data_IF_844583134804
#
_entry.id   IF_844583134804
#
_cell.length_a   1.000
_cell.length_b   1.000
_cell.length_c   1.000
_cell.angle_alpha   90.00
_cell.angle_beta   90.00
_cell.angle_gamma   90.00
#
_symmetry.space_group_name_H-M   'P 1'
#
loop_
_entity.id
_entity.type
_entity.pdbx_description
1 polymer ?
#
# COMPACT_ATOMS: atom_id res chain seq x y z
N UNK A 1 -17.24 2.00 9.88
CA UNK A 1 -18.17 2.67 9.63
C UNK A 1 -18.21 0.80 8.85
N UNK A 2 -20.15 1.20 8.09
CA UNK A 2 -19.96 0.20 7.15
C UNK A 2 -19.89 0.93 5.66
N UNK A 3 -18.97 0.08 4.61
CA UNK A 3 -19.01 0.81 3.37
C UNK A 3 -18.95 -0.50 2.02
N UNK A 4 -18.97 -0.37 1.09
CA UNK A 4 -19.36 -1.49 0.16
C UNK A 4 -17.90 -2.07 -0.10
N UNK A 5 -18.03 -3.37 0.22
CA UNK A 5 -16.56 -4.07 0.16
C UNK A 5 -16.39 -4.51 -1.32
N UNK A 6 -15.49 -5.42 -2.08
CA UNK A 6 -14.78 -5.08 -3.41
C UNK A 6 -15.78 -5.70 -3.94
N UNK A 7 -16.80 -6.97 -3.70
CA UNK A 7 -17.59 -8.17 -4.48
C UNK A 7 -19.02 -6.75 -4.48
N UNK A 8 -18.89 -5.75 -3.73
CA UNK A 8 -20.13 -5.19 -3.42
C UNK A 8 -20.94 -5.90 -2.04
N UNK A 9 -20.98 -6.44 -1.38
CA UNK A 9 -21.73 -6.73 0.04
C UNK A 9 -20.96 -5.76 1.22
N UNK A 10 -21.88 -5.49 2.02
CA UNK A 10 -21.62 -4.54 2.77
C UNK A 10 -20.72 -5.09 4.15
N UNK A 11 -19.39 -4.61 4.20
CA UNK A 11 -18.34 -4.54 5.22
C UNK A 11 -17.81 -3.80 5.95
N UNK A 12 -17.61 -3.91 7.37
CA UNK A 12 -16.92 -3.16 8.28
C UNK A 12 -15.65 -2.76 8.07
N UNK A 13 -15.02 -1.46 7.87
CA UNK A 13 -14.13 -1.07 7.73
C UNK A 13 -13.94 0.01 8.50
N UNK A 14 -12.64 0.52 8.77
CA UNK A 14 -12.06 1.55 9.98
C UNK A 14 -11.09 2.40 9.02
N UNK A 15 -10.58 3.80 9.56
CA UNK A 15 -9.15 3.91 9.32
C UNK A 15 -8.81 5.23 10.64
N UNK A 16 -7.74 5.14 10.32
CA UNK A 16 -6.87 6.05 11.51
C UNK A 16 -6.92 7.55 11.14
N UNK A 17 -7.55 8.44 12.50
CA UNK A 17 -7.43 10.00 12.65
C UNK A 17 -6.58 10.13 13.31
N UNK A 18 -5.76 11.23 13.26
CA UNK A 18 -4.09 11.70 13.27
C UNK A 18 -4.65 13.16 14.07
N UNK A 19 -3.64 13.82 15.16
CA UNK A 19 -4.35 14.93 15.30
C UNK A 19 -3.65 15.78 14.53
N UNK A 20 -4.42 16.89 13.95
CA UNK A 20 -3.77 18.38 13.12
C UNK A 20 -4.97 17.95 11.86
N UNK A 21 -6.35 17.31 11.81
CA UNK A 21 -7.01 17.56 10.69
C UNK A 21 -6.25 16.57 9.93
N UNK A 22 -5.71 15.11 10.11
CA UNK A 22 -5.22 14.45 9.23
C UNK A 22 -5.91 12.66 9.44
N UNK A 23 -5.80 12.19 8.18
CA UNK A 23 -6.45 10.74 8.57
C UNK A 23 -5.27 9.79 7.42
N UNK A 24 -5.29 8.32 7.88
CA UNK A 24 -4.71 7.16 7.16
C UNK A 24 -5.29 6.45 7.15
N UNK A 25 -5.64 6.27 6.03
CA UNK A 25 -6.63 4.86 5.61
C UNK A 25 -6.21 3.92 4.50
N UNK A 26 -5.64 2.58 4.80
CA UNK A 26 -6.11 1.87 3.69
C UNK A 26 -7.03 1.12 3.51
N UNK A 27 -6.27 1.14 2.05
CA UNK A 27 -7.65 0.86 0.83
C UNK A 27 -8.10 -0.88 0.85
N UNK A 28 -6.80 -1.53 1.24
CA UNK A 28 -7.52 -3.14 1.75
C UNK A 28 -8.58 -3.06 3.23
N UNK A 29 -9.10 -2.58 3.79
CA UNK A 29 -10.01 -2.04 4.68
C UNK A 29 -11.43 -2.15 4.25
N UNK A 30 -11.36 -1.64 2.67
CA UNK A 30 -12.79 -1.77 1.60
C UNK A 30 -12.47 -2.51 0.87
N UNK A 31 -11.48 -2.26 0.39
CA UNK A 31 -11.19 -2.83 -1.31
C UNK A 31 -10.24 -3.92 -1.02
N UNK A 32 -9.56 -4.77 0.00
CA UNK A 32 -9.15 -5.53 0.13
C UNK A 32 -8.97 -7.25 -0.56
N UNK A 33 -7.94 -7.88 -1.06
CA UNK A 33 -7.89 -9.45 -1.32
C UNK A 33 -8.55 -10.14 -0.13
N UNK A 34 -8.27 -9.43 1.35
CA UNK A 34 -8.80 -10.56 2.19
C UNK A 34 -10.15 -10.50 2.60
N UNK A 35 -10.87 -9.71 2.07
CA UNK A 35 -12.23 -9.53 2.19
C UNK A 35 -13.13 -10.68 1.52
N UNK A 36 -12.28 -10.95 0.68
CA UNK A 36 -12.97 -12.53 -0.63
C UNK A 36 -12.49 -13.61 -0.05
N UNK A 37 -13.65 -14.36 -0.22
CA UNK A 37 -12.88 -16.27 -0.35
C UNK A 37 -12.26 -16.44 -1.67
N UNK A 38 -11.27 -17.03 -1.84
CA UNK A 38 -10.61 -17.50 -3.37
C UNK A 38 -11.87 -17.70 -4.00
N UNK A 39 -12.84 -18.26 -3.79
CA UNK A 39 -13.97 -18.47 -4.79
C UNK A 39 -15.09 -16.96 -5.04
N UNK A 40 -14.32 -16.16 -4.30
CA UNK A 40 -15.26 -14.52 -4.99
C UNK A 40 -14.41 -14.04 -5.66
N UNK A 41 -13.33 -14.18 -6.07
CA UNK A 41 -12.04 -13.46 -6.71
C UNK A 41 -12.24 -13.26 -7.96
N UNK A 42 -12.79 -12.04 -8.13
CA UNK A 42 -12.70 -11.90 -9.51
C UNK A 42 -12.53 -10.49 -9.95
N UNK A 43 -11.42 -10.03 -10.23
CA UNK A 43 -11.13 -8.50 -10.79
C UNK A 43 -11.80 -7.74 -11.61
N UNK A 44 -12.32 -9.05 -12.47
CA UNK A 44 -13.40 -7.95 -14.04
C UNK A 44 -14.79 -7.32 -12.77
N UNK A 45 -15.07 -7.59 -11.56
CA UNK A 45 -15.90 -7.44 -10.78
C UNK A 45 -16.17 -6.86 -9.76
N UNK A 46 -15.02 -6.57 -8.90
CA UNK A 46 -14.55 -6.18 -7.81
C UNK A 46 -14.46 -4.40 -7.98
N UNK A 47 -14.94 -3.81 -6.97
CA UNK A 47 -14.87 -2.83 -6.97
C UNK A 47 -14.35 -1.88 -5.76
N UNK A 48 -13.13 -0.89 -5.73
CA UNK A 48 -13.01 0.34 -5.21
C UNK A 48 -14.26 1.20 -4.27
N UNK A 49 -15.05 1.29 -4.94
CA UNK A 49 -16.04 2.20 -4.28
C UNK A 49 -16.28 2.57 -2.51
N UNK A 50 -15.78 1.66 -1.82
CA UNK A 50 -15.78 1.06 -0.94
C UNK A 50 -14.56 2.01 0.01
N UNK A 51 -13.21 2.23 -0.70
CA UNK A 51 -11.95 3.11 -0.49
C UNK A 51 -12.70 4.68 -0.51
N UNK A 52 -13.76 5.07 -1.79
CA UNK A 52 -13.75 6.26 -1.87
C UNK A 52 -14.67 6.54 -0.50
N UNK A 53 -15.75 5.57 -0.08
CA UNK A 53 -16.60 5.98 0.68
C UNK A 53 -15.92 6.21 2.04
N UNK A 54 -14.54 5.39 2.11
CA UNK A 54 -13.62 5.83 3.30
C UNK A 54 -13.20 7.07 3.41
N UNK A 55 -12.56 7.66 2.01
CA UNK A 55 -12.34 9.39 1.31
C UNK A 55 -13.18 10.36 2.14
N UNK A 56 -14.50 9.90 1.39
CA UNK A 56 -15.66 10.86 1.89
C UNK A 56 -15.73 10.68 2.91
N UNK A 57 -16.23 9.98 3.90
CA UNK A 57 -16.06 9.86 5.45
C UNK A 57 -15.30 10.88 6.47
N UNK A 58 -13.87 10.58 5.79
CA UNK A 58 -12.60 11.62 6.45
C UNK A 58 -12.83 13.41 6.05
N UNK A 59 -13.11 13.26 4.75
CA UNK A 59 -13.77 14.68 4.48
C UNK A 59 -15.01 15.39 5.06
N UNK A 60 -15.77 14.51 5.36
CA UNK A 60 -16.91 14.72 6.25
C UNK A 60 -16.74 15.14 7.91
N UNK A 61 -15.48 14.45 8.22
CA UNK A 61 -15.00 14.77 9.61
C UNK A 61 -13.75 16.36 9.51
N UNK A 62 -13.66 16.84 8.05
CA UNK A 62 -13.42 17.96 8.28
C UNK A 62 -11.23 17.44 8.27
N UNK A 63 -11.07 16.48 7.41
CA UNK A 63 -9.56 16.23 7.31
C UNK A 63 -9.70 16.57 6.22
N UNK A 64 -7.92 17.36 6.33
CA UNK A 64 -7.47 18.42 5.01
C UNK A 64 -6.61 17.66 4.73
N UNK A 65 -6.21 16.45 5.28
CA UNK A 65 -4.44 15.91 4.83
C UNK A 65 -5.01 14.42 4.87
N UNK A 66 -4.69 13.85 3.86
CA UNK A 66 -5.14 11.87 3.57
C UNK A 66 -3.72 11.69 3.13
N UNK A 67 -3.53 10.26 3.71
CA UNK A 67 -2.54 9.63 3.85
C UNK A 67 -3.10 7.90 3.33
N UNK A 68 -3.28 7.76 1.90
CA UNK A 68 -3.86 6.48 1.54
C UNK A 68 -2.94 5.32 1.37
N UNK A 69 -3.02 4.42 1.89
CA UNK A 69 -1.97 2.84 1.60
C UNK A 69 -2.95 2.58 0.70
N UNK A 70 -2.07 1.78 -0.06
CA UNK A 70 -2.99 0.88 -1.15
C UNK A 70 -3.09 -0.37 -1.64
N UNK A 71 -1.83 -0.51 -0.87
CA UNK A 71 -1.27 -2.13 -0.81
C UNK A 71 -2.81 -3.32 -0.45
N UNK A 72 -2.03 -4.51 -0.84
CA UNK A 72 -3.39 -5.32 -0.74
C UNK A 72 -4.76 -5.38 -1.30
N UNK A 73 -4.76 -4.76 -2.11
CA UNK A 73 -6.36 -4.66 -2.69
C UNK A 73 -6.65 -5.71 -3.93
N UNK A 74 -8.27 -5.97 -3.83
CA UNK A 74 -8.93 -6.95 -4.86
C UNK A 74 -8.97 -6.76 -5.89
N UNK A 75 -8.70 -5.47 -6.24
CA UNK A 75 -9.67 -4.92 -7.75
C UNK A 75 -8.72 -4.80 -8.47
N UNK A 76 -9.26 -4.18 -10.41
CA UNK A 76 -8.77 -4.18 -11.09
C UNK A 76 -9.43 -2.85 -11.82
N UNK A 77 -10.03 -2.01 -11.61
CA UNK A 77 -10.94 -1.02 -11.87
C UNK A 77 -10.64 -0.12 -12.53
N UNK A 78 -9.07 0.33 -12.62
CA UNK A 78 -8.78 1.55 -12.44
C UNK A 78 -8.80 2.79 -11.54
N UNK A 79 -9.36 2.20 -10.32
CA UNK A 79 -9.64 3.28 -9.80
C UNK A 79 -11.27 4.05 -9.50
N UNK A 80 -11.73 3.85 -10.68
CA UNK A 80 -13.47 4.24 -10.98
C UNK A 80 -14.01 4.01 -9.86
N UNK A 81 -14.59 2.86 -8.83
CA UNK A 81 -15.25 3.01 -8.19
C UNK A 81 -15.05 3.68 -6.97
N UNK A 82 -13.97 3.88 -6.41
CA UNK A 82 -13.37 4.86 -5.65
C UNK A 82 -13.92 6.47 -5.88
N UNK A 83 -13.60 6.49 -7.27
CA UNK A 83 -13.81 8.52 -8.19
C UNK A 83 -14.83 8.71 -7.80
N UNK A 84 -16.20 7.02 -8.44
CA UNK A 84 -17.34 7.30 -8.44
C UNK A 84 -18.02 7.93 -6.81
N UNK A 85 -17.21 7.04 -5.91
CA UNK A 85 -17.98 7.48 -4.85
C UNK A 85 -17.82 8.95 -4.00
N UNK A 86 -16.66 9.78 -5.16
CA UNK A 86 -16.79 10.79 -4.58
C UNK A 86 -17.19 12.06 -5.51
N UNK A 87 -18.18 11.03 -6.61
CA UNK A 87 -18.88 12.37 -7.04
C UNK A 87 -18.42 12.14 -8.76
N UNK A 88 -17.35 11.64 -8.89
CA UNK A 88 -16.79 11.16 -10.91
C UNK A 88 -17.74 10.38 -11.41
N UNK A 89 -18.10 10.50 -12.78
CA UNK A 89 -19.17 9.85 -13.27
C UNK A 89 -18.45 9.28 -14.62
N UNK A 90 -18.35 8.40 -15.01
CA UNK A 90 -17.72 7.37 -15.97
C UNK A 90 -18.73 7.04 -17.14
N UNK A 91 -19.05 7.35 -18.14
CA UNK A 91 -19.75 7.33 -19.17
C UNK A 91 -19.48 6.41 -20.76
N UNK A 92 -20.60 5.39 -20.74
CA UNK A 92 -20.31 5.08 -22.20
C UNK A 92 -20.45 5.52 -22.96
N UNK A 93 -20.37 5.20 -24.27
CA UNK A 93 -20.61 5.79 -25.37
C UNK A 93 -22.12 6.27 -25.95
N UNK A 94 -23.12 5.98 -25.06
CA UNK A 94 -24.30 5.91 -25.01
C UNK A 94 -24.80 6.98 -23.50
N UNK A 95 -23.87 7.63 -23.39
CA UNK A 95 -23.91 8.34 -22.43
C UNK A 95 -24.51 7.55 -20.59
N UNK A 96 -24.57 6.40 -20.85
CA UNK A 96 -24.85 5.64 -19.08
C UNK A 96 -23.61 5.49 -18.67
N UNK A 97 -24.07 6.00 -17.27
CA UNK A 97 -23.15 5.51 -15.73
C UNK A 97 -22.42 4.30 -16.02
N UNK A 98 -21.42 4.10 -15.63
CA UNK A 98 -20.85 2.80 -15.35
C UNK A 98 -20.98 2.54 -14.47
N UNK A 99 -20.57 1.20 -13.69
CA UNK A 99 -20.44 0.54 -11.96
C UNK A 99 -19.05 0.77 -11.91
N UNK A 100 -17.98 1.00 -12.53
CA UNK A 100 -16.62 1.42 -11.73
C UNK A 100 -16.27 0.21 -11.58
N UNK A 101 -16.23 -0.80 -12.28
CA UNK A 101 -15.60 -2.46 -12.34
C UNK A 101 -14.26 -2.38 -13.75
N UNK A 102 -13.57 -3.75 -13.50
CA UNK A 102 -12.85 -4.00 -14.08
C UNK A 102 -13.08 -4.05 -16.01
N UNK A 103 -14.23 -4.73 -15.57
CA UNK A 103 -15.34 -5.21 -16.96
C UNK A 103 -15.85 -3.60 -17.76
N UNK A 104 -15.48 -2.87 -17.03
CA UNK A 104 -16.32 -1.49 -17.62
C UNK A 104 -14.77 -0.59 -18.52
N UNK A 105 -13.56 -0.98 -17.58
CA UNK A 105 -12.28 -0.11 -18.40
C UNK A 105 -12.85 0.07 -20.14
N UNK A 106 -12.92 -0.98 -20.78
CA UNK A 106 -13.12 -0.67 -21.99
C UNK A 106 -14.07 0.06 -22.45
N UNK A 107 -15.72 0.64 -21.39
CA UNK A 107 -16.73 1.16 -22.24
C UNK A 107 -16.55 2.70 -21.50
N UNK A 108 -15.21 3.48 -20.97
CA UNK A 108 -15.32 4.31 -21.09
C UNK A 108 -15.32 5.39 -22.09
N UNK A 109 -15.94 5.95 -22.21
CA UNK A 109 -16.05 7.25 -23.51
C UNK A 109 -15.58 8.43 -22.67
N UNK A 110 -16.34 8.71 -21.82
CA UNK A 110 -16.00 10.11 -21.53
C UNK A 110 -15.76 10.30 -20.17
N UNK A 111 -15.61 11.15 -19.00
CA UNK A 111 -15.35 11.41 -17.62
C UNK A 111 -15.78 12.36 -17.36
N UNK A 112 -17.00 12.94 -16.32
CA UNK A 112 -17.88 13.92 -16.02
C UNK A 112 -17.04 13.76 -14.63
N UNK A 113 -16.83 15.21 -14.72
CA UNK A 113 -15.92 15.91 -13.08
C UNK A 113 -16.96 17.06 -12.66
N UNK A 114 -18.19 17.40 -12.91
CA UNK A 114 -19.15 18.22 -12.35
C UNK A 114 -19.91 17.93 -10.78
N UNK A 115 -20.01 16.94 -10.77
CA UNK A 115 -20.04 16.02 -9.17
C UNK A 115 -19.23 15.97 -8.55
N UNK A 116 -17.89 16.19 -8.88
CA UNK A 116 -16.62 15.61 -7.61
C UNK A 116 -16.52 16.81 -6.27
N UNK A 117 -16.58 16.19 -5.44
CA UNK A 117 -16.38 16.27 -4.06
C UNK A 117 -15.65 17.63 -3.93
N UNK A 118 -15.93 18.72 -3.83
CA UNK A 118 -14.85 20.37 -3.58
C UNK A 118 -13.69 20.43 -2.78
N UNK A 119 -14.37 19.44 -1.92
CA UNK A 119 -13.26 19.47 -0.70
C UNK A 119 -11.54 18.73 -1.11
N UNK A 120 -12.01 17.85 -2.21
CA UNK A 120 -10.80 17.57 -3.05
C UNK A 120 -9.68 18.31 -3.36
N UNK A 121 -9.69 19.43 -3.76
CA UNK A 121 -9.22 20.57 -4.23
C UNK A 121 -8.47 21.36 -3.63
N UNK A 122 -8.54 21.53 -1.98
CA UNK A 122 -8.44 21.66 -0.42
C UNK A 122 -7.72 20.73 0.38
N UNK A 123 -7.58 19.34 0.13
CA UNK A 123 -7.26 18.52 0.70
C UNK A 123 -5.78 17.75 -0.02
N UNK A 124 -4.51 17.97 0.62
CA UNK A 124 -3.38 17.21 0.05
C UNK A 124 -3.41 15.83 0.74
N UNK A 125 -3.28 15.10 -0.54
CA UNK A 125 -3.47 13.77 -0.46
C UNK A 125 -2.09 12.92 -1.07
N UNK A 126 -1.76 12.23 0.16
CA UNK A 126 -0.08 11.15 -0.30
C UNK A 126 -0.63 10.05 -0.32
N UNK A 127 -0.37 8.87 -1.63
CA UNK A 127 -0.27 7.85 -1.86
C UNK A 127 0.62 7.08 -1.19
N UNK A 128 1.08 6.22 -0.60
CA UNK A 128 1.52 5.38 -0.18
C UNK A 128 1.97 4.04 -0.87
N UNK A 129 3.01 4.13 -2.26
CA UNK A 129 3.00 2.85 -3.17
C UNK A 129 4.75 2.59 -3.51
N UNK A 130 5.11 1.32 -2.91
CA UNK A 130 6.15 0.75 -3.12
C UNK A 130 6.87 0.10 -4.07
N UNK A 131 5.89 0.56 -5.23
CA UNK A 131 5.90 -0.77 -6.53
C UNK A 131 6.04 0.65 -7.40
N UNK A 132 6.91 -0.08 -8.64
CA UNK A 132 7.63 1.15 -10.17
C UNK A 132 6.70 0.38 -10.85
N UNK A 133 5.75 -0.44 -10.73
CA UNK A 133 4.64 -0.81 -11.90
C UNK A 133 4.14 -0.32 -12.39
N UNK A 134 4.21 0.13 -14.40
CA UNK A 134 3.39 1.22 -14.92
C UNK A 134 1.98 1.12 -15.19
N UNK A 135 0.87 1.59 -15.54
CA UNK A 135 -0.55 1.02 -15.55
C UNK A 135 -0.47 -0.23 -16.38
N UNK A 136 0.47 -0.30 -17.61
CA UNK A 136 -0.14 -0.86 -18.43
C UNK A 136 1.16 -1.72 -18.82
N UNK A 137 1.30 -2.82 -20.02
CA UNK A 137 2.00 -3.77 -20.34
C UNK A 137 3.32 -4.67 -19.48
N UNK A 138 3.52 -5.33 -19.94
CA UNK A 138 4.33 -6.74 -19.58
C UNK A 138 4.82 -6.84 -17.76
N UNK A 139 4.77 -5.29 -17.60
CA UNK A 139 5.11 -5.14 -15.57
C UNK A 139 3.90 -3.97 -15.42
N UNK A 140 2.53 -4.37 -16.22
CA UNK A 140 1.59 -3.40 -15.87
C UNK A 140 0.93 -3.72 -15.10
N UNK A 141 -0.39 -3.27 -14.09
CA UNK A 141 -1.42 -3.31 -13.45
C UNK A 141 -2.34 -5.23 -13.60
N UNK A 142 -2.73 -5.44 -14.97
CA UNK A 142 -3.29 -6.40 -15.26
C UNK A 142 -2.27 -7.64 -15.44
N UNK A 143 -0.85 -7.59 -15.90
CA UNK A 143 -0.22 -8.51 -16.32
C UNK A 143 0.49 -9.58 -15.14
N UNK A 144 0.99 -8.13 -14.05
CA UNK A 144 1.50 -8.36 -12.75
C UNK A 144 0.66 -8.67 -11.51
N UNK A 145 -0.35 -8.05 -11.54
CA UNK A 145 -1.11 -8.33 -9.95
C UNK A 145 -2.72 -8.62 -10.33
N UNK A 146 -3.47 -9.01 -11.65
CA UNK A 146 -4.47 -9.06 -11.46
C UNK A 146 -4.34 -11.30 -11.50
N UNK A 147 -3.45 -11.96 -11.77
CA UNK A 147 -3.42 -13.21 -11.37
C UNK A 147 -3.74 -13.46 -9.59
N UNK A 148 -2.79 -12.97 -9.46
CA UNK A 148 -3.53 -12.96 -7.57
C UNK A 148 -4.61 -12.43 -6.70
N UNK A 149 -5.12 -11.65 -7.68
CA UNK A 149 -6.71 -11.67 -7.18
C UNK A 149 -7.55 -12.34 -8.00
N UNK A 150 -7.27 -13.22 -8.80
CA UNK A 150 -8.34 -14.42 -9.46
C UNK A 150 -8.62 -14.84 -10.89
N UNK A 151 -7.82 -14.25 -11.84
CA UNK A 151 -8.24 -13.45 -13.01
C UNK A 151 -6.97 -14.48 -13.96
N UNK A 152 -7.80 -14.98 -14.93
CA UNK A 152 -7.18 -16.25 -15.56
C UNK A 152 -6.60 -15.49 -16.96
N UNK A 153 -5.75 -15.81 -18.32
CA UNK A 153 -5.26 -15.32 -18.98
C UNK A 153 -6.03 -15.31 -20.34
N UNK A 154 -7.31 -15.19 -20.31
CA UNK A 154 -8.29 -14.03 -20.99
C UNK A 154 -8.85 -13.07 -19.99
N UNK A 155 -9.02 -13.11 -18.88
CA UNK A 155 -8.89 -12.03 -18.02
C UNK A 155 -8.33 -10.91 -17.86
N UNK A 156 -6.89 -11.49 -17.79
CA UNK A 156 -5.60 -10.20 -17.64
C UNK A 156 -5.73 -9.66 -19.39
N UNK A 157 -6.08 -10.81 -20.35
CA UNK A 157 -5.65 -9.71 -21.61
C UNK A 157 -6.94 -8.74 -22.00
N UNK A 158 -8.14 -9.22 -21.23
CA UNK A 158 -9.48 -8.05 -21.44
C UNK A 158 -9.10 -6.99 -20.55
N UNK A 159 -8.72 -7.42 -19.72
CA UNK A 159 -8.24 -6.04 -18.23
C UNK A 159 -7.88 -4.94 -18.70
N UNK A 160 -6.25 -5.84 -19.42
CA UNK A 160 -5.06 -4.67 -19.91
C UNK A 160 -5.46 -3.97 -21.31
N UNK A 161 -6.41 -4.64 -22.40
CA UNK A 161 -7.25 -3.82 -23.37
C UNK A 161 -7.77 -2.74 -22.60
N UNK A 162 -8.63 -2.94 -21.68
CA UNK A 162 -9.95 -2.35 -20.96
C UNK A 162 -8.65 -1.16 -20.44
N UNK A 163 -8.21 -1.28 -19.62
CA UNK A 163 -7.27 -0.56 -19.10
C UNK A 163 -6.66 0.61 -20.41
N UNK A 164 -5.56 0.09 -21.65
CA UNK A 164 -5.54 0.83 -22.72
C UNK A 164 -6.27 1.99 -22.53
N UNK A 165 -7.44 1.73 -23.32
CA UNK A 165 -8.81 2.17 -23.44
C UNK A 165 -8.84 3.47 -22.31
N UNK A 166 -9.42 2.93 -21.40
CA UNK A 166 -9.07 3.67 -20.25
C UNK A 166 -8.23 5.15 -20.16
N UNK A 167 -7.10 4.34 -19.93
CA UNK A 167 -5.47 5.30 -20.27
C UNK A 167 -5.86 6.71 -21.36
N UNK A 168 -6.03 6.32 -22.57
CA UNK A 168 -6.45 7.06 -23.41
C UNK A 168 -7.32 8.08 -23.29
N UNK A 169 -8.54 7.42 -22.56
CA UNK A 169 -9.69 8.66 -21.84
C UNK A 169 -9.01 9.32 -20.62
N UNK A 170 -8.75 9.10 -20.42
CA UNK A 170 -7.62 9.70 -18.83
C UNK A 170 -6.82 10.80 -19.57
N UNK A 171 -6.07 10.35 -20.59
CA UNK A 171 -4.86 11.09 -21.41
C UNK A 171 -5.66 12.45 -22.09
N UNK A 172 -6.72 12.29 -22.77
CA UNK A 172 -7.67 13.57 -23.79
C UNK A 172 -8.39 13.76 -21.78
N UNK A 173 -8.60 13.54 -20.83
CA UNK A 173 -9.62 14.37 -19.82
C UNK A 173 -8.63 15.54 -19.36
N UNK A 174 -6.97 14.58 -19.06
CA UNK A 174 -6.39 15.90 -18.00
C UNK A 174 -5.55 16.50 -19.19
N UNK A 175 -5.34 15.92 -19.85
CA UNK A 175 -4.55 17.00 -21.37
C UNK A 175 -2.92 16.43 -21.08
N UNK A 176 -2.49 15.18 -20.05
CA UNK A 176 -1.48 14.08 -20.51
C UNK A 176 -1.68 12.89 -19.72
N UNK A 177 -0.47 12.35 -20.51
CA UNK A 177 -0.53 10.83 -20.17
C UNK A 177 0.67 10.49 -19.57
N UNK A 178 0.33 9.90 -17.85
CA UNK A 178 1.40 9.62 -17.12
C UNK A 178 1.09 8.04 -16.95
N UNK A 179 0.43 7.51 -17.70
CA UNK A 179 0.37 5.55 -17.62
C UNK A 179 1.57 4.88 -17.44
N UNK A 180 2.47 5.78 -18.10
CA UNK A 180 3.79 4.94 -18.30
C UNK A 180 4.69 5.29 -16.60
N UNK A 181 4.21 6.10 -15.97
CA UNK A 181 5.13 7.00 -14.70
C UNK A 181 4.99 5.50 -13.30
N UNK A 182 6.28 5.48 -12.68
CA UNK A 182 5.84 4.51 -12.05
C UNK A 182 4.95 4.60 -10.99
N UNK A 183 4.45 3.62 -10.19
CA UNK A 183 3.33 3.17 -9.27
C UNK A 183 1.92 3.59 -9.75
N UNK A 184 1.86 4.08 -11.42
CA UNK A 184 0.41 4.25 -11.49
C UNK A 184 -0.32 3.20 -11.87
N UNK A 185 0.15 1.68 -12.06
CA UNK A 185 -0.17 0.04 -12.05
C UNK A 185 -0.71 -0.21 -10.76
N UNK A 186 -0.39 0.28 -9.47
CA UNK A 186 -0.71 0.16 -8.35
C UNK A 186 -2.01 -0.13 -7.91
N UNK A 187 -2.32 -1.06 -7.48
CA UNK A 187 -3.50 -1.54 -7.10
C UNK A 187 -4.97 -1.28 -7.88
N UNK A 188 -4.52 -2.16 -8.80
CA UNK A 188 -5.24 -2.11 -10.12
C UNK A 188 -5.36 -0.94 -10.56
N UNK A 189 -4.62 0.37 -11.13
CA UNK A 189 -4.87 1.50 -11.11
C UNK A 189 -5.28 2.17 -10.48
N UNK A 190 -5.93 2.20 -8.88
CA UNK A 190 -5.93 2.88 -8.34
C UNK A 190 -4.76 4.14 -7.92
N UNK A 191 -3.62 4.18 -8.40
CA UNK A 191 -2.62 4.25 -8.26
C UNK A 191 -2.59 5.88 -9.13
N UNK A 192 -3.06 5.18 -10.67
CA UNK A 192 -3.04 6.76 -11.49
C UNK A 192 -4.00 7.66 -11.18
N UNK A 193 -5.43 6.78 -10.55
CA UNK A 193 -6.33 7.70 -10.05
C UNK A 193 -6.23 8.44 -9.16
N UNK A 194 -5.78 8.30 -8.33
CA UNK A 194 -5.23 8.88 -7.12
C UNK A 194 -4.34 10.11 -7.39
N UNK A 195 -3.60 10.28 -8.44
CA UNK A 195 -2.46 11.11 -9.15
C UNK A 195 -3.63 12.04 -9.90
N UNK A 196 -4.21 11.95 -10.49
CA UNK A 196 -5.18 12.81 -12.37
C UNK A 196 -6.08 13.32 -11.04
N UNK A 197 -6.78 12.88 -10.30
CA UNK A 197 -8.28 12.83 -9.71
C UNK A 197 -7.65 13.89 -8.43
N UNK A 198 -7.14 12.90 -7.44
CA UNK A 198 -6.90 13.51 -5.86
C UNK A 198 -5.90 14.62 -6.17
N UNK A 199 -4.78 14.63 -7.45
CA UNK A 199 -3.44 15.04 -7.17
C UNK A 199 -2.58 14.50 -6.16
N UNK A 200 -2.53 13.57 -6.15
CA UNK A 200 -2.07 12.81 -4.91
C UNK A 200 -0.73 12.61 -5.12
N UNK A 201 0.61 12.93 -4.15
CA UNK A 201 2.03 12.98 -4.14
C UNK A 201 2.28 11.23 -3.72
N UNK A 202 2.93 10.77 -4.39
CA UNK A 202 3.14 9.38 -5.01
C UNK A 202 4.53 9.00 -3.82
N UNK A 203 4.18 8.94 -2.89
CA UNK A 203 5.49 8.98 -1.76
C UNK A 203 5.66 7.23 -1.43
N UNK A 204 6.80 6.97 -0.97
CA UNK A 204 7.65 5.51 -0.44
C UNK A 204 6.70 5.56 0.71
N UNK A 205 6.56 4.82 1.09
CA UNK A 205 5.41 3.93 2.01
C UNK A 205 5.93 3.98 3.59
N UNK A 206 6.94 3.46 3.73
CA UNK A 206 8.39 3.27 4.99
C UNK A 206 8.61 4.94 5.45
N UNK A 207 9.01 5.91 4.50
CA UNK A 207 9.62 6.84 4.79
C UNK A 207 8.43 7.98 5.17
N UNK A 208 7.22 7.44 4.65
CA UNK A 208 6.14 8.72 5.41
C UNK A 208 5.59 8.00 6.03
N UNK A 209 5.21 7.03 6.22
CA UNK A 209 5.22 6.26 8.07
C UNK A 209 5.81 6.89 9.02
N UNK A 210 7.24 6.81 8.69
CA UNK A 210 8.28 7.18 9.45
C UNK A 210 7.87 8.94 10.03
N UNK A 211 7.53 9.73 8.98
CA UNK A 211 7.77 10.98 8.81
C UNK A 211 5.76 11.16 9.67
N UNK A 212 5.37 10.65 9.35
CA UNK A 212 3.63 10.55 10.09
C UNK A 212 3.99 10.34 11.37
N UNK A 213 4.56 9.22 12.08
CA UNK A 213 4.83 9.04 13.76
C UNK A 213 5.76 10.50 14.59
N UNK A 214 6.76 10.85 13.45
CA UNK A 214 7.53 12.09 13.93
C UNK A 214 8.55 10.59 14.77
N UNK A 215 9.32 9.55 13.65
CA UNK A 215 10.21 8.71 13.92
C UNK A 215 11.11 9.46 14.29
N UNK A 216 11.97 10.35 13.95
CA UNK A 216 13.04 11.42 13.76
C UNK A 216 13.35 12.16 15.35
N UNK A 217 11.92 12.20 16.01
CA UNK A 217 12.15 12.96 17.15
C UNK A 217 12.03 11.67 18.22
N UNK A 218 11.25 10.30 18.19
CA UNK A 218 11.85 9.48 18.68
C UNK A 218 12.92 9.17 19.30
N UNK A 219 13.96 8.86 17.83
CA UNK A 219 15.42 8.33 17.44
C UNK A 219 16.22 10.00 18.64
N UNK A 220 15.48 11.08 18.34
CA UNK A 220 16.91 12.11 19.49
C UNK A 220 16.67 11.23 20.86
N UNK A 221 18.04 11.41 21.40
CA UNK A 221 18.27 10.89 22.82
C UNK A 221 18.89 8.69 22.77
N UNK A 222 18.16 8.40 22.19
CA UNK A 222 18.00 6.64 21.50
C UNK A 222 19.32 6.26 21.95
N UNK A 223 19.62 5.58 22.85
CA UNK A 223 21.00 4.55 22.40
C UNK A 223 20.87 3.76 21.49
N UNK A 224 19.88 3.36 21.06
CA UNK A 224 19.50 2.26 20.76
C UNK A 224 17.98 2.41 19.87
N UNK A 225 18.08 1.57 18.63
CA UNK A 225 16.88 1.18 18.08
C UNK A 225 16.81 -0.20 17.92
N UNK A 226 15.56 -1.00 18.00
CA UNK A 226 15.04 -2.21 18.30
C UNK A 226 14.10 -1.60 17.04
N UNK A 227 14.65 -2.93 15.65
CA UNK A 227 13.20 -2.86 14.77
C UNK A 227 12.78 -4.50 14.36
N UNK A 228 11.99 -4.86 13.03
CA UNK A 228 11.98 -6.45 12.86
C UNK A 228 10.87 -6.42 12.07
N UNK A 229 10.75 -7.25 11.51
CA UNK A 229 9.71 -7.65 10.42
C UNK A 229 9.66 -9.57 10.38
N UNK A 230 8.40 -10.16 9.75
CA UNK A 230 8.22 -11.74 9.85
C UNK A 230 9.22 -12.09 9.28
N UNK A 231 9.67 -11.88 8.00
CA UNK A 231 11.01 -12.40 7.00
C UNK A 231 11.82 -11.56 6.33
N UNK A 232 13.40 -11.67 6.47
CA UNK A 232 14.04 -10.77 5.90
C UNK A 232 14.74 -11.09 4.77
N UNK A 233 14.18 -10.55 4.00
CA UNK A 233 14.86 -11.09 2.52
C UNK A 233 15.67 -9.78 1.12
N UNK A 234 15.86 -9.96 0.22
CA UNK A 234 16.23 -9.57 -0.57
C UNK A 234 14.92 -8.60 -0.99
N UNK A 235 13.90 -8.10 -0.37
CA UNK A 235 12.82 -7.25 -0.82
C UNK A 235 12.98 -6.56 0.70
N UNK A 236 13.32 -6.89 1.51
CA UNK A 236 13.85 -6.04 2.84
C UNK A 236 14.61 -5.11 2.52
N UNK A 237 15.64 -5.48 1.41
CA UNK A 237 16.98 -4.65 1.35
C UNK A 237 16.27 -3.15 0.38
N UNK A 238 14.90 -3.31 0.04
CA UNK A 238 14.99 -2.77 -1.32
C UNK A 238 13.79 -1.42 -0.92
N UNK A 239 14.11 -0.89 0.26
CA UNK A 239 12.81 -0.07 0.86
C UNK A 239 11.69 -0.26 1.56
N UNK A 240 11.86 -1.58 2.03
CA UNK A 240 10.52 -2.10 3.27
C UNK A 240 11.16 -1.09 4.57
N UNK A 241 10.39 -1.75 5.44
CA UNK A 241 10.51 -1.02 7.13
C UNK A 241 11.92 -1.05 7.57
N UNK A 242 12.37 -2.56 8.01
CA UNK A 242 13.94 -2.43 8.27
C UNK A 242 14.89 -1.41 7.91
N UNK A 243 15.18 -1.78 6.26
CA UNK A 243 16.09 -0.77 5.54
C UNK A 243 15.89 0.89 5.74
N UNK A 244 14.32 1.00 5.74
CA UNK A 244 13.65 2.52 6.23
C UNK A 244 14.06 2.97 7.12
N UNK A 245 14.08 2.30 8.45
CA UNK A 245 14.56 2.77 9.89
C UNK A 245 15.99 2.70 9.80
N UNK A 246 16.61 1.64 9.67
CA UNK A 246 18.11 1.87 9.61
C UNK A 246 18.57 2.43 9.29
N UNK A 247 18.28 3.12 8.00
CA UNK A 247 18.70 4.89 7.39
C UNK A 247 18.23 5.87 8.27
N UNK A 248 17.43 6.08 8.73
CA UNK A 248 16.84 6.66 9.68
C UNK A 248 17.93 6.86 10.72
N UNK A 249 18.34 5.85 11.24
CA UNK A 249 18.93 5.52 12.57
C UNK A 249 20.23 5.67 12.62
N UNK A 250 21.06 5.73 11.25
CA UNK A 250 22.15 5.44 10.50
C UNK A 250 22.59 7.11 10.58
N UNK A 251 21.65 7.67 9.93
CA UNK A 251 21.25 9.63 9.62
C UNK A 251 21.42 10.45 11.15
N UNK A 252 20.91 9.97 12.12
CA UNK A 252 21.36 10.09 13.90
C UNK A 252 22.28 9.71 14.53
N UNK A 253 22.84 8.84 13.91
CA UNK A 253 24.10 8.05 14.50
C UNK A 253 23.49 7.26 15.60
N UNK A 254 22.69 6.73 15.65
CA UNK A 254 21.86 5.47 16.53
C UNK A 254 21.74 4.19 16.08
N UNK A 255 22.88 3.09 16.78
CA UNK A 255 22.58 1.85 16.33
C UNK A 255 21.10 1.21 16.02
N UNK A 256 21.33 0.38 15.02
CA UNK A 256 19.98 -0.52 15.09
C UNK A 256 19.99 -1.94 14.95
N UNK A 257 19.11 -2.44 15.71
CA UNK A 257 19.43 -4.01 15.14
C UNK A 257 18.03 -4.36 14.90
N UNK A 258 18.11 -5.37 14.13
CA UNK A 258 17.03 -5.91 13.13
C UNK A 258 16.78 -7.13 13.96
N UNK A 259 15.26 -7.84 15.08
CA UNK A 259 14.94 -9.05 15.40
C UNK A 259 14.19 -9.42 14.24
N UNK A 260 14.16 -10.45 13.34
CA UNK A 260 14.04 -10.92 12.29
C UNK A 260 13.11 -12.33 12.53
N UNK A 261 11.54 -12.76 12.28
CA UNK A 261 11.18 -14.41 12.24
C UNK A 261 12.23 -15.54 11.43
N UNK A 262 12.73 -14.77 10.13
CA UNK A 262 13.09 -15.51 9.97
C UNK A 262 14.39 -14.88 8.65
N UNK A 263 15.24 -15.05 8.12
CA UNK A 263 16.01 -14.72 7.09
C UNK A 263 16.88 -15.51 6.37
N UNK A 264 16.42 -15.15 4.61
CA UNK A 264 17.68 -15.60 4.07
C UNK A 264 18.99 -14.77 3.80
N UNK A 265 20.28 -15.59 3.01
CA UNK A 265 21.31 -15.00 3.37
C UNK A 265 21.63 -13.70 2.18
N UNK A 266 20.28 -13.11 1.82
CA UNK A 266 20.52 -12.11 1.11
C UNK A 266 20.43 -10.75 2.11
N UNK A 267 20.10 -11.19 2.97
CA UNK A 267 19.02 -10.10 4.40
C UNK A 267 20.40 -9.70 5.12
N UNK A 268 21.61 -10.19 4.60
CA UNK A 268 22.65 -9.44 5.40
C UNK A 268 23.28 -8.40 4.52
N UNK A 269 22.89 -7.91 3.07
CA UNK A 269 22.79 -6.87 2.41
C UNK A 269 22.42 -5.48 3.65
N UNK A 270 21.31 -5.71 4.26
CA UNK A 270 21.05 -5.00 5.43
C UNK A 270 21.89 -4.21 6.19
N UNK A 271 23.11 -4.79 6.61
CA UNK A 271 24.31 -4.19 7.45
C UNK A 271 25.06 -3.10 6.55
N UNK A 272 24.87 -3.13 5.29
CA UNK A 272 25.00 -1.36 3.91
C UNK A 272 24.64 -0.94 4.58
N UNK A 273 22.81 -0.67 4.52
CA UNK A 273 21.86 0.12 4.91
C UNK A 273 21.42 0.52 6.41
N UNK A 274 22.39 -0.09 7.41
CA UNK A 274 22.89 0.95 8.32
C UNK A 274 22.60 0.15 9.49
N UNK A 275 21.84 -1.06 9.55
CA UNK A 275 21.90 -2.27 10.55
C UNK A 275 23.00 -2.98 11.18
N UNK A 276 22.94 -2.56 12.39
CA UNK A 276 24.03 -3.27 13.03
C UNK A 276 24.14 -4.61 13.29
N UNK A 277 22.90 -5.29 13.59
CA UNK A 277 22.77 -6.21 13.56
C UNK A 277 21.79 -7.00 13.24
N UNK A 278 21.39 -8.57 13.20
CA UNK A 278 20.22 -9.08 12.23
C UNK A 278 20.00 -10.54 13.49
N UNK A 279 18.94 -10.21 14.17
CA UNK A 279 18.83 -11.60 15.04
C UNK A 279 17.59 -12.42 14.91
N UNK A 280 17.51 -13.60 14.03
CA UNK A 280 16.64 -14.57 13.97
C UNK A 280 15.81 -14.61 15.36
N UNK A 281 14.46 -14.73 15.77
CA UNK A 281 13.48 -15.22 16.65
C UNK A 281 13.41 -17.18 16.61
N UNK A 282 13.59 -17.15 15.22
CA UNK A 282 13.39 -19.01 15.68
C UNK A 282 14.29 -19.57 16.38
N UNK A 283 14.16 -20.46 17.02
CA UNK A 283 15.45 -21.49 17.51
C UNK A 283 14.78 -23.15 17.08
N UNK A 284 16.10 -23.30 16.28
CA UNK A 284 16.10 -24.40 15.42
C UNK A 284 15.28 -24.82 14.41
N UNK A 285 15.18 -26.14 13.85
CA UNK A 285 14.07 -26.58 12.57
C UNK A 285 12.56 -26.23 13.28
N UNK A 286 11.96 -26.04 12.44
CA UNK A 286 10.37 -26.13 13.06
C UNK A 286 9.45 -25.66 11.96
N UNK A 287 8.26 -25.85 11.67
CA UNK A 287 7.37 -25.42 11.17
C UNK A 287 7.12 -23.82 11.36
N UNK A 288 6.65 -23.37 10.10
CA UNK A 288 6.09 -22.00 9.74
C UNK A 288 4.75 -21.48 10.80
N UNK A 289 4.18 -22.70 11.17
CA UNK A 289 2.78 -22.55 11.84
C UNK A 289 3.30 -22.48 13.52
N UNK A 290 4.15 -23.63 13.50
CA UNK A 290 4.47 -23.76 15.11
C UNK A 290 5.60 -22.50 15.63
N UNK A 291 6.39 -22.00 14.26
CA UNK A 291 7.00 -20.65 14.32
C UNK A 291 5.95 -19.32 14.89
N UNK A 292 4.76 -19.46 14.16
CA UNK A 292 3.81 -18.37 14.30
C UNK A 292 3.08 -18.55 15.97
N UNK A 293 2.72 -19.41 16.31
CA UNK A 293 1.98 -20.00 17.33
C UNK A 293 3.00 -19.52 18.57
N UNK A 294 4.28 -19.68 18.81
CA UNK A 294 5.14 -19.22 19.01
C UNK A 294 6.06 -18.07 18.94
N UNK A 295 5.30 -17.21 18.28
CA UNK A 295 6.16 -16.02 17.97
C UNK A 295 6.48 -14.96 19.34
N UNK A 296 5.59 -14.27 20.51
CA UNK A 296 5.70 -13.78 21.11
C UNK A 296 6.94 -14.51 22.30
N UNK A 297 7.53 -15.90 22.35
CA UNK A 297 7.84 -16.43 22.90
C UNK A 297 9.64 -16.66 22.16
N UNK A 298 9.24 -16.05 21.04
CA UNK A 298 10.49 -16.26 20.18
C UNK A 298 11.50 -15.22 20.21
N UNK A 299 10.35 -14.09 19.84
CA UNK A 299 11.00 -12.77 19.84
C UNK A 299 11.36 -12.51 21.04
N UNK A 300 10.69 -12.85 22.25
CA UNK A 300 11.36 -12.60 24.02
C UNK A 300 12.80 -13.10 24.03
N UNK A 301 12.76 -14.47 23.81
CA UNK A 301 13.89 -15.11 23.80
C UNK A 301 15.26 -14.80 22.66
N UNK A 302 14.88 -13.87 21.55
CA UNK A 302 15.73 -13.50 20.66
C UNK A 302 16.16 -11.76 20.97
N UNK A 303 15.39 -11.17 21.69
CA UNK A 303 15.67 -10.00 22.44
C UNK A 303 16.57 -10.24 23.91
N UNK A 304 16.70 -11.13 24.84
CA UNK A 304 16.98 -11.67 25.93
C UNK A 304 18.98 -11.94 25.16
N UNK A 305 18.62 -12.95 23.82
CA UNK A 305 20.10 -13.35 23.54
C UNK A 305 20.60 -11.86 22.76
N UNK A 306 20.21 -10.92 22.09
CA UNK A 306 20.54 -9.28 21.70
C UNK A 306 20.93 -8.90 22.59
N UNK A 307 20.09 -8.47 23.78
CA UNK A 307 20.64 -7.77 24.79
C UNK A 307 22.00 -8.53 25.85
N UNK A 308 22.08 -9.96 25.97
CA UNK A 308 23.13 -10.58 26.52
C UNK A 308 24.42 -10.03 25.66
N UNK A 309 24.55 -10.05 24.72
CA UNK A 309 25.49 -9.73 23.60
C UNK A 309 26.01 -8.58 23.78
N UNK A 310 25.26 -7.35 24.19
CA UNK A 310 25.11 -5.88 24.22
C UNK A 310 26.01 -5.97 25.48
N UNK A 311 25.25 -6.42 26.59
CA UNK A 311 25.95 -6.61 27.60
C UNK A 311 27.68 -6.93 27.77
N UNK A 312 28.25 -8.07 27.23
CA UNK A 312 29.22 -8.37 27.07
C UNK A 312 29.86 -7.31 26.08
N UNK A 313 29.40 -6.61 25.11
CA UNK A 313 29.93 -5.31 24.06
C UNK A 313 30.66 -4.65 25.20
N UNK A 314 29.63 -4.32 26.32
CA UNK A 314 29.93 -3.00 27.04
C UNK A 314 30.96 -3.07 27.93
N UNK A 315 31.24 -4.62 28.36
CA UNK A 315 32.42 -5.03 29.11
C UNK A 315 33.95 -4.89 28.01
N UNK A 316 33.73 -5.14 26.49
CA UNK A 316 35.28 -4.80 26.20
C UNK A 316 35.62 -3.48 25.74
N UNK A 317 35.35 -2.28 26.20
CA UNK A 317 35.77 -1.00 26.20
C UNK A 317 37.07 -1.17 27.40
N UNK A 318 38.15 -1.52 26.73
CA UNK A 318 39.15 -1.25 27.53
C UNK A 318 40.36 -1.07 26.45
#
# INVERSE_FOLDING_TARGET
MTVEGPGGSGVKAMYGLLPGHRAVIEMAAASGLTLLSPEERNPLVTSTFGTGQLILDALDRGVVDISLAIGGSATNDGGMGCLRALGVRFLDGRGNELAGRGEDLAKVNSIDLEGVDRRIEATDFHVMCDVDNPLLGTRGAAAVFAPQKGANTSMVAELEEGMKSYAGVLARTFGTDVSCEPGMGASGGLGIAARLFLRAEVVPGIEHVLDLVGFDDLLAGADLCVTGEGHADSQSVHGKLVSGVACRCKRRGVPCVALVGAMDASATELLGYGVSAIVPTVIGCTSVADAMDHAEQNFTLAADRMFSLLRIGSGLVH
#
